data_IF_609641680332
#
_entry.id   IF_609641680332
#
_cell.length_a   1.000
_cell.length_b   1.000
_cell.length_c   1.000
_cell.angle_alpha   90.00
_cell.angle_beta   90.00
_cell.angle_gamma   90.00
#
_symmetry.space_group_name_H-M   'P 1'
#
loop_
_entity.id
_entity.type
_entity.pdbx_description
1 polymer ?
#
# COMPACT_ATOMS: atom_id res chain seq x y z
N UNK A 1 11.49 -39.81 20.39
CA UNK A 1 12.41 -39.02 19.92
C UNK A 1 11.90 -38.40 18.00
N UNK A 2 12.10 -37.40 17.93
CA UNK A 2 11.43 -36.35 16.35
C UNK A 2 11.83 -37.38 15.18
N UNK A 3 11.04 -37.11 13.59
CA UNK A 3 10.96 -35.54 13.43
C UNK A 3 10.16 -36.07 12.38
N UNK A 4 9.15 -34.88 12.63
CA UNK A 4 8.69 -34.33 11.73
C UNK A 4 8.94 -33.44 10.78
N UNK A 5 8.82 -33.43 9.18
CA UNK A 5 9.21 -32.25 8.51
C UNK A 5 8.31 -32.24 7.06
N UNK A 6 7.56 -31.59 7.07
CA UNK A 6 7.20 -30.00 6.48
C UNK A 6 6.89 -30.27 5.22
N UNK A 7 6.01 -30.71 4.26
CA UNK A 7 4.86 -30.58 3.22
C UNK A 7 5.37 -28.76 2.82
N UNK A 8 6.02 -28.56 1.80
CA UNK A 8 5.89 -27.08 1.54
C UNK A 8 4.31 -26.73 0.84
N UNK A 9 3.39 -26.20 1.14
CA UNK A 9 2.34 -25.51 0.86
C UNK A 9 2.64 -24.55 -0.56
N UNK A 10 2.43 -25.01 -1.71
CA UNK A 10 2.46 -24.16 -3.11
C UNK A 10 1.06 -23.47 -3.09
N UNK A 11 0.85 -22.39 -2.70
CA UNK A 11 -0.33 -21.45 -2.17
C UNK A 11 -1.41 -21.39 -3.57
N UNK A 12 -2.22 -22.23 -3.76
CA UNK A 12 -3.19 -22.35 -4.32
C UNK A 12 -3.88 -20.83 -4.54
N UNK A 13 -4.21 -20.45 -5.54
CA UNK A 13 -4.55 -18.96 -5.59
C UNK A 13 -6.45 -19.15 -5.61
N UNK A 14 -6.71 -18.56 -4.36
CA UNK A 14 -8.18 -19.21 -3.87
C UNK A 14 -9.13 -18.30 -5.33
N UNK A 15 -9.90 -19.26 -5.45
CA UNK A 15 -11.28 -18.58 -6.72
C UNK A 15 -12.02 -17.46 -6.45
N UNK A 16 -12.09 -16.79 -5.32
CA UNK A 16 -12.38 -15.29 -4.72
C UNK A 16 -11.63 -14.41 -5.07
N UNK A 17 -10.69 -14.97 -5.28
CA UNK A 17 -8.94 -13.92 -5.44
C UNK A 17 -8.95 -13.50 -7.16
N UNK A 18 -9.78 -14.29 -7.97
CA UNK A 18 -9.65 -13.61 -9.46
C UNK A 18 -10.68 -12.93 -9.40
N UNK A 19 -12.10 -12.82 -8.66
CA UNK A 19 -13.19 -12.11 -9.19
C UNK A 19 -12.94 -10.55 -8.01
N UNK A 20 -12.06 -10.51 -7.21
CA UNK A 20 -11.87 -9.41 -6.63
C UNK A 20 -10.99 -8.48 -7.27
N UNK A 21 -10.14 -9.17 -8.70
CA UNK A 21 -9.10 -8.68 -9.34
C UNK A 21 -9.73 -8.51 -10.49
N UNK A 22 -10.78 -8.39 -10.72
CA UNK A 22 -11.68 -8.87 -11.90
C UNK A 22 -12.56 -7.85 -11.60
N UNK A 23 -13.22 -7.35 -10.49
CA UNK A 23 -14.00 -5.87 -9.76
C UNK A 23 -12.94 -5.16 -9.75
N UNK A 24 -11.94 -5.25 -9.86
CA UNK A 24 -10.81 -3.76 -9.19
C UNK A 24 -10.04 -3.20 -10.42
N UNK A 25 -10.16 -4.10 -11.55
CA UNK A 25 -9.45 -3.60 -12.86
C UNK A 25 -10.33 -3.16 -13.63
N UNK A 26 -12.01 -3.37 -13.38
CA UNK A 26 -12.94 -2.36 -14.37
C UNK A 26 -13.28 -1.31 -13.41
N UNK A 27 -13.57 -1.02 -12.47
CA UNK A 27 -13.11 0.55 -11.89
C UNK A 27 -12.19 1.06 -11.99
N UNK A 28 -11.26 0.71 -11.76
CA UNK A 28 -9.78 1.25 -12.20
C UNK A 28 -9.65 1.72 -13.27
N UNK A 29 -10.60 1.13 -14.64
CA UNK A 29 -10.76 1.22 -15.63
C UNK A 29 -12.07 2.40 -15.76
N UNK A 30 -13.04 2.27 -15.30
CA UNK A 30 -13.73 3.67 -15.09
C UNK A 30 -13.38 4.92 -14.60
N UNK A 31 -12.42 4.92 -13.21
CA UNK A 31 -11.89 5.95 -12.59
C UNK A 31 -11.07 6.28 -14.16
N UNK A 32 -10.00 5.78 -14.69
CA UNK A 32 -9.16 5.85 -16.06
C UNK A 32 -9.97 6.84 -17.05
N UNK A 33 -11.23 7.28 -17.43
CA UNK A 33 -11.45 7.83 -17.86
C UNK A 33 -12.76 8.67 -17.16
N UNK A 34 -12.27 9.10 -16.10
CA UNK A 34 -12.54 10.42 -15.42
C UNK A 34 -11.46 11.25 -14.78
N UNK A 35 -10.39 11.21 -14.84
CA UNK A 35 -9.52 11.35 -14.09
C UNK A 35 -9.46 13.31 -14.25
N UNK A 36 -9.64 14.14 -13.22
CA UNK A 36 -9.41 15.21 -12.84
C UNK A 36 -7.64 15.19 -12.65
N UNK A 37 -7.06 16.26 -13.32
CA UNK A 37 -5.49 16.63 -13.11
C UNK A 37 -4.94 15.99 -12.30
N UNK A 38 -5.31 16.13 -10.64
CA UNK A 38 -4.82 15.88 -9.04
C UNK A 38 -5.15 14.18 -9.34
N UNK A 39 -6.05 13.53 -9.80
CA UNK A 39 -5.92 12.16 -10.26
C UNK A 39 -4.88 11.65 -10.64
N UNK A 40 -4.84 12.00 -11.91
CA UNK A 40 -3.83 11.96 -12.87
C UNK A 40 -1.96 11.75 -12.28
N UNK A 41 -2.07 13.11 -11.61
CA UNK A 41 -1.01 13.33 -10.61
C UNK A 41 -0.44 12.51 -9.58
N UNK A 42 -1.43 11.74 -8.87
CA UNK A 42 -1.73 10.98 -7.88
C UNK A 42 -1.27 9.41 -8.51
N UNK A 43 -1.82 9.11 -9.58
CA UNK A 43 -1.56 7.61 -10.29
C UNK A 43 -0.05 7.76 -11.16
N UNK A 44 0.38 9.11 -11.16
CA UNK A 44 1.77 9.00 -11.55
C UNK A 44 2.84 8.62 -10.32
N UNK A 45 2.33 8.80 -9.33
CA UNK A 45 3.11 9.30 -7.87
C UNK A 45 2.72 7.83 -7.58
N UNK A 46 1.94 6.70 -7.66
CA UNK A 46 1.65 5.62 -7.71
C UNK A 46 2.77 4.58 -8.28
N UNK A 47 2.76 4.81 -9.52
CA UNK A 47 3.46 3.94 -10.56
C UNK A 47 5.39 4.16 -10.30
N UNK A 48 5.36 5.51 -9.51
CA UNK A 48 6.62 6.30 -9.44
C UNK A 48 7.24 5.17 -7.99
N UNK A 49 6.05 5.24 -6.64
CA UNK A 49 6.07 4.73 -5.79
C UNK A 49 6.27 3.29 -5.72
N UNK A 50 5.32 2.57 -7.09
CA UNK A 50 5.98 0.98 -7.27
C UNK A 50 7.15 0.98 -7.84
N UNK A 51 7.57 1.66 -8.72
CA UNK A 51 8.82 1.41 -9.38
C UNK A 51 9.92 1.64 -8.58
N UNK A 52 10.31 2.66 -7.22
CA UNK A 52 10.82 3.22 -6.14
C UNK A 52 11.12 1.99 -5.46
N UNK A 53 9.80 1.44 -4.63
CA UNK A 53 9.72 0.11 -3.87
C UNK A 53 10.50 -0.98 -4.38
N UNK A 54 10.07 -1.63 -5.84
CA UNK A 54 10.67 -2.65 -6.36
C UNK A 54 11.98 -2.38 -6.76
N UNK A 55 12.57 -1.48 -6.94
CA UNK A 55 14.28 -0.69 -7.23
C UNK A 55 14.93 -1.01 -5.94
N UNK A 56 13.93 -0.40 -4.40
CA UNK A 56 14.65 -0.90 -3.41
C UNK A 56 14.94 -2.47 -2.51
N UNK A 57 14.32 -3.67 -3.54
CA UNK A 57 13.89 -4.59 -3.20
C UNK A 57 12.79 -5.35 -2.49
N UNK A 58 11.42 -4.36 -2.38
CA UNK A 58 10.65 -4.91 -1.79
C UNK A 58 9.51 -5.45 -3.07
N UNK A 59 8.99 -6.24 -2.38
CA UNK A 59 8.40 -7.73 -3.48
C UNK A 59 6.85 -6.87 -3.23
N UNK A 60 6.03 -5.93 -4.27
CA UNK A 60 5.04 -5.31 -4.08
C UNK A 60 3.85 -6.40 -4.60
N UNK A 61 3.25 -6.25 -3.80
CA UNK A 61 1.80 -7.70 -3.60
C UNK A 61 0.78 -7.46 -4.28
N UNK A 62 0.19 -6.27 -3.80
CA UNK A 62 -0.93 -5.27 -4.41
C UNK A 62 -1.00 -3.68 -4.31
N UNK A 63 -1.60 -3.24 -5.71
CA UNK A 63 -1.64 -1.85 -5.70
C UNK A 63 -3.34 -1.53 -5.62
N UNK A 64 -3.88 -0.36 -5.16
CA UNK A 64 -4.71 0.31 -4.68
C UNK A 64 -5.97 -0.89 -4.28
N UNK A 65 -5.33 -1.46 -3.66
CA UNK A 65 -6.30 -2.51 -2.49
C UNK A 65 -7.38 -1.63 -1.95
N UNK A 66 -8.95 -2.47 -2.05
CA UNK A 66 -9.38 -1.96 -1.44
C UNK A 66 -10.54 -3.41 -0.71
N UNK A 67 -10.12 -3.35 0.87
CA UNK A 67 -11.03 -5.15 1.31
C UNK A 67 -12.43 -4.20 1.54
N UNK A 68 -13.42 -5.41 0.71
CA UNK A 68 -14.79 -6.12 1.13
C UNK A 68 -15.55 -5.00 0.68
N UNK A 69 -15.54 -4.01 -0.56
CA UNK A 69 -16.31 -3.30 -0.96
C UNK A 69 -16.30 -1.97 -1.01
N UNK A 70 -14.92 -1.51 -0.56
CA UNK A 70 -14.56 0.10 -0.42
C UNK A 70 -13.97 0.90 0.28
N UNK A 71 -14.75 0.68 1.77
CA UNK A 71 -14.64 1.24 2.83
C UNK A 71 -13.10 1.55 3.37
N UNK A 72 -12.70 1.34 2.76
CA UNK A 72 -11.29 1.63 3.29
C UNK A 72 -10.45 1.08 1.81
N UNK A 73 -9.13 2.05 1.43
CA UNK A 73 -8.28 2.19 0.46
C UNK A 73 -6.67 2.30 1.15
N UNK A 74 -5.68 0.86 0.75
CA UNK A 74 -4.62 1.30 0.70
C UNK A 74 -3.63 1.16 -0.51
N UNK A 75 -3.33 2.28 -0.77
CA UNK A 75 -2.21 2.86 -2.31
C UNK A 75 -1.48 1.61 -2.69
N UNK A 76 -0.12 0.69 -1.81
CA UNK A 76 0.64 -0.27 -2.29
C UNK A 76 0.39 -1.11 -0.90
N UNK A 77 0.39 -2.62 -1.06
CA UNK A 77 0.89 -3.73 0.07
C UNK A 77 1.77 -4.23 -0.41
N UNK A 78 2.82 -4.06 0.29
CA UNK A 78 4.31 -4.67 -0.24
C UNK A 78 4.79 -5.91 0.68
N UNK A 79 6.14 -6.86 0.33
CA UNK A 79 6.67 -7.56 1.19
C UNK A 79 8.26 -7.26 1.39
N UNK A 80 8.94 -6.79 2.39
CA UNK A 80 10.02 -6.66 2.65
C UNK A 80 10.44 -7.21 3.94
N UNK A 81 11.47 -8.25 3.07
CA UNK A 81 11.65 -9.61 4.12
C UNK A 81 10.71 -10.23 4.33
N UNK A 82 10.41 -10.56 5.59
CA UNK A 82 9.41 -11.01 6.61
C UNK A 82 8.35 -10.00 7.20
N UNK A 83 8.28 -8.94 6.84
CA UNK A 83 7.42 -7.69 6.89
C UNK A 83 6.32 -7.37 5.81
N UNK A 84 5.24 -7.22 6.43
CA UNK A 84 4.27 -6.97 5.56
C UNK A 84 3.83 -5.14 5.68
N UNK A 85 4.13 -5.04 4.56
CA UNK A 85 4.20 -3.28 4.41
C UNK A 85 2.83 -2.78 3.76
N UNK A 86 2.41 -1.74 4.45
CA UNK A 86 1.32 -1.02 3.58
C UNK A 86 1.52 0.45 3.65
N UNK A 87 1.73 0.59 2.02
CA UNK A 87 2.43 2.08 1.91
C UNK A 87 0.95 3.24 1.25
N UNK A 88 1.14 4.66 1.78
CA UNK A 88 0.68 5.39 2.24
C UNK A 88 1.00 6.63 0.52
N UNK A 89 0.52 6.83 -0.42
CA UNK A 89 1.80 7.63 -1.41
C UNK A 89 0.63 9.16 -1.29
N UNK A 90 2.22 9.93 -1.07
CA UNK A 90 1.36 11.55 -1.58
C UNK A 90 1.99 11.56 -2.69
N UNK A 91 1.40 12.63 -3.53
CA UNK A 91 2.10 13.03 -4.71
C UNK A 91 1.51 14.89 -4.43
N UNK A 92 2.74 15.68 -5.07
CA UNK A 92 2.75 16.78 -5.33
C UNK A 92 3.64 17.52 -6.30
N UNK A 93 3.26 19.08 -6.64
CA UNK A 93 3.69 19.78 -7.81
C UNK A 93 5.33 20.50 -7.45
N UNK A 94 4.84 20.89 -6.12
CA UNK A 94 5.79 21.78 -5.63
C UNK A 94 6.40 21.47 -4.27
N UNK A 95 7.26 21.73 -3.49
CA UNK A 95 7.96 21.63 -2.02
C UNK A 95 7.18 22.95 -1.42
N UNK A 96 6.80 23.77 -2.00
CA UNK A 96 6.23 25.23 -1.09
C UNK A 96 5.29 24.84 -0.59
N UNK A 97 4.76 24.25 0.32
CA UNK A 97 3.53 24.40 2.02
C UNK A 97 4.69 24.05 3.47
N UNK A 98 4.04 24.60 4.43
CA UNK A 98 4.83 24.05 5.48
C UNK A 98 4.50 23.24 6.28
N UNK A 99 5.08 22.64 7.16
CA UNK A 99 4.65 21.71 7.94
C UNK A 99 3.70 21.72 8.79
N UNK A 100 2.54 21.13 8.77
CA UNK A 100 2.22 20.76 9.79
C UNK A 100 1.43 18.94 9.35
N UNK A 101 1.35 19.20 7.94
CA UNK A 101 0.56 18.02 7.62
C UNK A 101 1.25 16.58 7.16
N UNK A 102 2.52 16.49 7.74
CA UNK A 102 3.44 15.35 7.39
C UNK A 102 2.35 14.13 7.35
N UNK A 103 1.97 13.92 8.92
CA UNK A 103 1.56 13.32 9.06
C UNK A 103 -0.23 12.26 8.33
N UNK A 104 -0.59 10.91 8.15
CA UNK A 104 -1.52 10.83 7.64
C UNK A 104 -2.84 11.09 8.71
N UNK A 105 -3.91 11.62 8.66
CA UNK A 105 -4.64 11.85 10.03
C UNK A 105 -5.36 10.82 10.01
N UNK A 106 -5.49 10.71 11.35
CA UNK A 106 -5.87 9.97 12.24
C UNK A 106 -7.18 8.79 11.60
N UNK A 107 -8.22 9.53 10.78
CA UNK A 107 -9.44 8.99 10.56
C UNK A 107 -8.73 8.12 8.95
N UNK A 108 -7.64 8.99 8.07
CA UNK A 108 -7.11 7.72 7.52
C UNK A 108 -6.09 6.91 8.09
N UNK A 109 -5.77 6.58 8.91
CA UNK A 109 -4.75 5.67 9.90
C UNK A 109 -5.52 4.49 10.26
N UNK A 110 -7.14 5.01 10.78
CA UNK A 110 -7.91 3.74 11.30
C UNK A 110 -8.50 3.40 9.94
N UNK A 111 -8.73 3.86 8.98
CA UNK A 111 -8.83 2.98 7.82
C UNK A 111 -8.15 2.03 7.22
N UNK A 112 -6.63 2.43 6.87
CA UNK A 112 -5.65 1.52 6.61
C UNK A 112 -5.29 0.86 7.34
N UNK A 113 -5.41 1.27 9.10
CA UNK A 113 -5.04 -0.19 9.60
C UNK A 113 -6.23 -1.06 10.11
N UNK A 114 -7.48 -0.47 9.32
CA UNK A 114 -8.27 -1.55 9.41
C UNK A 114 -8.43 -2.70 7.94
N UNK A 115 -7.98 -2.03 7.08
CA UNK A 115 -7.71 -2.66 5.95
C UNK A 115 -6.22 -3.47 6.25
N UNK A 116 -5.40 -3.33 6.40
CA UNK A 116 -4.10 -4.25 6.87
C UNK A 116 -4.44 -5.32 7.73
N UNK A 117 -5.13 -5.16 8.56
CA UNK A 117 -5.81 -6.29 9.77
C UNK A 117 -6.21 -7.40 9.01
N UNK A 118 -7.31 -7.03 8.23
CA UNK A 118 -8.13 -7.93 7.05
C UNK A 118 -6.81 -8.24 6.23
N UNK A 119 -6.26 -7.62 5.33
CA UNK A 119 -4.90 -8.80 4.67
C UNK A 119 -4.15 -9.37 5.33
N UNK A 120 -3.51 -8.85 6.46
CA UNK A 120 -2.59 -10.25 7.46
C UNK A 120 -3.12 -10.74 7.69
N UNK A 121 -4.51 -11.42 8.38
CA UNK A 121 -5.56 -12.41 9.02
C UNK A 121 -5.72 -13.02 7.43
N UNK A 122 -5.54 -12.75 6.31
CA UNK A 122 -6.48 -13.40 5.47
C UNK A 122 -4.95 -14.21 4.42
N UNK A 123 -3.73 -13.77 4.84
CA UNK A 123 -2.82 -14.37 4.40
C UNK A 123 -1.41 -15.15 5.30
N UNK A 124 -1.99 -15.21 6.47
CA UNK A 124 -2.05 -15.72 7.98
C UNK A 124 -0.47 -15.32 8.41
N UNK A 125 -0.62 -13.45 8.20
CA UNK A 125 0.77 -12.88 8.64
C UNK A 125 0.61 -11.83 10.14
N UNK A 126 1.56 -12.97 10.85
CA UNK A 126 1.55 -12.51 12.12
C UNK A 126 1.06 -10.31 12.34
N UNK A 127 0.13 -9.89 13.17
CA UNK A 127 0.54 -8.47 13.42
C UNK A 127 1.31 -7.88 13.67
N UNK A 128 2.56 -8.60 14.46
CA UNK A 128 3.89 -8.00 15.17
C UNK A 128 4.62 -7.96 13.62
N UNK A 129 4.51 -8.21 12.44
CA UNK A 129 5.41 -8.13 11.11
C UNK A 129 4.58 -7.24 10.18
N UNK A 130 3.81 -6.44 10.73
CA UNK A 130 3.12 -5.71 10.04
C UNK A 130 4.21 -3.89 10.10
N UNK A 131 4.15 -3.77 8.76
CA UNK A 131 4.49 -2.03 8.86
C UNK A 131 3.60 -1.10 8.24
N UNK A 132 3.62 0.01 8.55
CA UNK A 132 2.80 1.44 7.84
C UNK A 132 4.27 1.99 7.23
N UNK A 133 3.80 2.43 6.39
CA UNK A 133 5.16 3.17 5.53
C UNK A 133 4.57 4.00 4.94
N UNK A 134 5.47 5.90 4.41
CA UNK A 134 4.55 6.55 3.64
C UNK A 134 5.22 7.13 2.30
N UNK A 135 5.02 7.37 1.46
CA UNK A 135 6.26 7.51 0.03
C UNK A 135 5.48 8.98 -0.15
N UNK A 136 6.26 9.94 0.26
CA UNK A 136 6.45 11.40 -0.53
C UNK A 136 7.08 11.56 -1.93
N UNK A 137 6.27 12.25 -2.77
CA UNK A 137 6.67 12.47 -4.10
C UNK A 137 6.55 14.08 -4.25
N UNK A 138 7.50 14.27 -4.97
CA UNK A 138 7.87 15.84 -5.16
C UNK A 138 8.29 16.00 -6.85
N UNK A 139 7.23 15.98 -7.92
CA UNK A 139 7.09 16.16 -9.21
C UNK A 139 8.26 17.60 -9.76
N UNK A 140 9.63 17.26 -9.07
CA UNK A 140 11.03 17.96 -9.45
C UNK A 140 11.43 17.49 -10.35
N UNK A 141 12.35 17.96 -11.34
CA UNK A 141 13.31 17.68 -12.03
C UNK A 141 14.67 17.49 -11.72
N UNK A 142 15.43 15.87 -11.79
CA UNK A 142 14.51 15.05 -11.49
C UNK A 142 13.68 14.78 -10.29
N UNK A 143 12.04 14.15 -10.27
CA UNK A 143 11.50 13.80 -9.07
C UNK A 143 12.03 13.53 -7.99
N UNK A 144 11.57 14.15 -6.76
CA UNK A 144 12.16 13.90 -5.32
C UNK A 144 11.16 13.29 -5.17
N UNK A 145 11.73 11.97 -3.91
CA UNK A 145 11.24 10.88 -3.39
C UNK A 145 11.99 10.74 -1.80
N UNK A 146 10.80 10.61 -1.09
CA UNK A 146 10.62 10.39 0.27
C UNK A 146 10.44 9.23 0.75
N UNK A 147 10.84 8.16 1.33
CA UNK A 147 10.44 7.14 1.98
C UNK A 147 10.40 7.00 3.21
N UNK A 148 9.27 7.17 4.10
CA UNK A 148 9.40 7.48 5.49
C UNK A 148 8.98 5.90 5.55
N UNK A 149 9.66 4.69 6.35
CA UNK A 149 9.43 3.73 7.60
C UNK A 149 8.74 4.08 9.02
N UNK A 150 7.80 2.79 9.08
CA UNK A 150 7.33 3.38 10.53
C UNK A 150 6.48 4.48 10.39
N UNK A 151 5.52 4.96 9.29
CA UNK A 151 5.15 6.71 9.56
C UNK A 151 3.63 6.35 10.30
N UNK A 152 3.62 5.66 11.00
CA UNK A 152 2.44 5.17 12.57
C UNK A 152 2.17 3.91 12.66
N UNK A 153 1.82 4.05 13.80
CA UNK A 153 1.68 2.79 14.26
C UNK A 153 0.31 2.85 15.51
N UNK A 154 -0.74 1.58 15.15
CA UNK A 154 -1.84 2.03 15.68
C UNK A 154 -2.74 2.87 16.03
N UNK A 155 -2.76 3.51 15.06
CA UNK A 155 -3.51 5.13 15.06
C UNK A 155 -2.62 6.18 15.79
N UNK A 156 -1.20 5.81 15.91
CA UNK A 156 -0.30 7.09 16.70
C UNK A 156 0.75 7.06 16.05
N UNK A 157 1.29 8.42 15.82
CA UNK A 157 2.88 8.69 15.03
C UNK A 157 3.82 8.08 15.60
N UNK A 158 4.97 7.68 15.58
CA UNK A 158 6.00 7.81 16.64
C UNK A 158 6.44 9.41 16.19
#
# INVERSE_FOLDING_TARGET
>A
MATGSSEKHLGVIQPKQLLWKLSDSARQFRERFSLSPDAALGRRGEDLAHRYLRNSGFRVLARNYRPGGGESEVDIVARDGDTLVFVEVKSRRSADFGSPDRAIGEEKQKRIVRAARRYASRAGIEWSQVRFDTISIVFTHPPSIVHQQDAFFDGRAI
#
